data_IF_302813415851
#
_entry.id   IF_302813415851
#
_cell.length_a   1.000
_cell.length_b   1.000
_cell.length_c   1.000
_cell.angle_alpha   90.00
_cell.angle_beta   90.00
_cell.angle_gamma   90.00
#
_symmetry.space_group_name_H-M   'P 1'
#
loop_
_entity.id
_entity.type
_entity.pdbx_description
1 polymer ?
#
# COMPACT_ATOMS: atom_id res chain seq x y z
N UNK A 1 -6.31 -16.91 -0.81
CA UNK A 1 -5.32 -17.98 -0.93
C UNK A 1 -4.00 -16.71 -1.15
N UNK A 2 -2.74 -16.53 -0.30
CA UNK A 2 -2.01 -15.36 -1.39
C UNK A 2 -0.60 -16.07 -1.46
N UNK A 3 -0.44 -17.89 -1.56
CA UNK A 3 0.60 -18.16 -2.04
C UNK A 3 0.26 -18.56 -3.01
N UNK A 4 0.18 -18.30 -4.35
CA UNK A 4 0.41 -18.81 -5.36
C UNK A 4 1.59 -19.11 -6.31
N UNK A 5 1.93 -20.62 -6.64
CA UNK A 5 3.34 -20.82 -6.90
C UNK A 5 4.12 -20.18 -8.17
N UNK A 6 3.09 -20.16 -9.06
CA UNK A 6 3.32 -19.04 -10.28
C UNK A 6 3.60 -17.82 -10.50
N UNK A 7 3.28 -17.27 -9.56
CA UNK A 7 3.53 -15.51 -8.87
C UNK A 7 5.67 -15.73 -8.76
N UNK A 8 6.29 -14.97 -9.00
CA UNK A 8 7.15 -14.16 -8.30
C UNK A 8 7.57 -14.09 -6.60
N UNK A 9 8.54 -15.03 -6.23
CA UNK A 9 8.93 -14.83 -4.64
C UNK A 9 8.48 -13.38 -4.11
N UNK A 10 8.98 -12.74 -4.83
CA UNK A 10 8.96 -10.83 -4.40
C UNK A 10 7.71 -10.46 -3.96
N UNK A 11 6.92 -10.87 -5.44
CA UNK A 11 5.23 -10.20 -5.49
C UNK A 11 4.24 -10.89 -4.11
N UNK A 12 4.93 -12.62 -4.05
CA UNK A 12 3.91 -13.19 -2.96
C UNK A 12 4.24 -12.71 -1.40
N UNK A 13 5.85 -12.82 -1.31
CA UNK A 13 6.29 -11.83 -0.04
C UNK A 13 5.32 -10.16 -0.09
N UNK A 14 5.51 -9.57 -0.48
CA UNK A 14 4.98 -8.17 -0.76
C UNK A 14 3.32 -8.33 -0.78
N UNK A 15 2.92 -8.82 -1.05
CA UNK A 15 1.35 -9.18 -1.15
C UNK A 15 0.94 -9.91 0.18
N UNK A 16 1.58 -10.56 1.24
CA UNK A 16 1.29 -11.05 2.02
C UNK A 16 1.64 -9.64 3.26
N UNK A 17 2.79 -8.83 2.87
CA UNK A 17 2.94 -7.67 3.95
C UNK A 17 1.37 -6.64 3.72
N UNK A 18 1.23 -6.60 1.91
CA UNK A 18 0.15 -5.77 2.14
C UNK A 18 -0.99 -6.20 3.21
N UNK A 19 -1.40 -7.49 3.25
CA UNK A 19 -2.49 -8.40 3.64
C UNK A 19 -2.67 -8.04 5.15
N UNK A 20 -0.83 -8.08 5.43
CA UNK A 20 -0.84 -8.13 7.00
C UNK A 20 -0.76 -6.56 7.53
N UNK A 21 -0.81 -5.56 6.52
CA UNK A 21 -0.82 -4.14 7.13
C UNK A 21 1.21 -3.67 7.42
N UNK A 22 1.41 -4.39 6.75
CA UNK A 22 3.23 -4.13 7.54
C UNK A 22 3.97 -3.95 6.49
N UNK A 23 3.39 -2.71 5.32
CA UNK A 23 4.26 -2.77 4.55
C UNK A 23 5.02 -1.02 5.04
N UNK A 24 5.90 -0.27 4.55
CA UNK A 24 6.03 0.98 5.00
C UNK A 24 5.46 2.06 4.29
N UNK A 25 4.39 2.61 5.33
CA UNK A 25 3.46 3.33 4.82
C UNK A 25 3.83 4.66 5.87
N UNK A 26 3.24 5.63 5.58
CA UNK A 26 3.28 6.57 6.80
C UNK A 26 2.32 6.42 7.91
N UNK A 27 1.34 5.69 7.77
CA UNK A 27 0.82 5.32 9.29
C UNK A 27 1.27 4.47 10.21
N UNK A 28 2.24 3.48 9.41
CA UNK A 28 3.10 2.43 9.78
C UNK A 28 4.40 2.84 10.21
N UNK A 29 4.89 3.76 9.81
CA UNK A 29 5.95 4.48 9.97
C UNK A 29 5.36 5.74 11.38
N UNK A 30 4.63 6.00 11.24
CA UNK A 30 4.08 6.83 12.70
C UNK A 30 3.83 5.78 13.77
N UNK A 31 3.60 5.02 13.80
CA UNK A 31 3.55 3.78 14.98
C UNK A 31 5.08 3.63 15.51
N UNK A 32 5.99 3.88 14.75
CA UNK A 32 7.50 3.84 15.08
C UNK A 32 8.18 4.93 15.36
N UNK A 33 7.66 5.81 14.87
CA UNK A 33 8.45 7.62 15.02
C UNK A 33 7.20 8.80 14.98
N UNK A 34 5.92 9.22 16.06
CA UNK A 34 5.17 10.13 15.72
C UNK A 34 5.86 11.25 15.30
N UNK A 35 4.85 11.80 14.79
CA UNK A 35 4.96 13.04 14.20
C UNK A 35 5.61 13.21 12.68
N UNK A 36 5.65 12.27 11.80
CA UNK A 36 5.64 11.54 10.57
C UNK A 36 4.16 12.67 9.44
N UNK A 37 4.58 13.25 8.55
CA UNK A 37 3.75 13.71 8.22
C UNK A 37 2.79 12.63 7.17
N UNK A 38 1.37 12.71 7.82
CA UNK A 38 0.53 11.17 7.57
C UNK A 38 0.23 11.53 6.09
N UNK A 39 -0.07 12.56 5.57
CA UNK A 39 -0.54 12.44 3.83
C UNK A 39 0.31 11.61 2.75
N UNK A 40 -0.77 10.86 2.00
CA UNK A 40 -0.57 10.39 0.90
C UNK A 40 0.31 10.54 -0.13
N UNK A 41 1.77 10.08 0.17
CA UNK A 41 2.60 10.44 -0.85
C UNK A 41 2.27 11.05 -2.29
N UNK A 42 1.09 10.08 -3.12
CA UNK A 42 0.89 10.27 -4.31
C UNK A 42 -0.32 11.17 -4.31
N UNK A 43 -1.11 11.11 -3.40
CA UNK A 43 -2.31 12.56 -3.48
C UNK A 43 -2.55 13.53 -2.95
N UNK A 44 -1.52 13.80 -1.72
CA UNK A 44 -1.00 14.52 -1.08
C UNK A 44 -2.08 15.33 -0.36
N UNK A 45 -3.52 14.72 -0.67
CA UNK A 45 -4.81 14.87 -0.08
C UNK A 45 -5.48 14.10 1.07
N UNK A 46 -5.27 12.72 1.28
CA UNK A 46 -5.65 11.97 2.26
C UNK A 46 -4.59 11.22 2.90
N UNK A 47 -4.65 10.86 4.29
CA UNK A 47 -3.36 10.01 5.10
C UNK A 47 -3.26 9.09 4.56
N UNK A 48 -2.25 8.77 4.51
CA UNK A 48 -1.20 7.57 3.69
C UNK A 48 -1.98 6.26 4.46
N UNK A 49 -2.62 5.40 4.36
CA UNK A 49 -2.78 4.10 4.68
C UNK A 49 -2.58 3.20 3.70
N UNK A 50 -2.14 1.79 3.90
CA UNK A 50 -2.21 0.87 3.08
C UNK A 50 -3.24 0.90 1.88
N UNK A 51 -4.88 0.38 2.95
CA UNK A 51 -5.81 0.63 1.94
C UNK A 51 -6.02 2.14 0.85
N UNK A 52 -5.81 3.41 1.52
CA UNK A 52 -5.62 4.21 0.26
C UNK A 52 -4.46 4.38 -0.53
N UNK A 53 -3.57 3.78 -0.15
CA UNK A 53 -2.93 3.80 -1.28
C UNK A 53 -2.73 2.88 -2.18
N UNK A 54 -2.91 2.01 -2.39
CA UNK A 54 -3.52 0.81 -2.68
C UNK A 54 -4.85 0.02 -4.09
N UNK A 55 -5.86 1.23 -3.00
CA UNK A 55 -7.05 0.88 -3.49
C UNK A 55 -8.15 2.04 -3.87
N UNK A 56 -7.41 3.22 -2.73
CA UNK A 56 -8.91 4.61 -2.91
C UNK A 56 -8.13 5.50 -3.53
N UNK A 57 -6.55 5.68 -3.61
CA UNK A 57 -5.79 6.71 -4.20
C UNK A 57 -6.13 6.90 -5.47
N UNK A 58 -6.62 8.36 -5.93
CA UNK A 58 -6.67 8.53 -7.33
C UNK A 58 -5.87 8.06 -8.53
N UNK A 59 -4.46 8.25 -8.20
CA UNK A 59 -3.06 7.74 -8.81
C UNK A 59 -3.42 6.47 -9.16
N UNK A 60 -3.76 5.34 -7.91
CA UNK A 60 -3.77 4.08 -7.85
C UNK A 60 -4.93 3.79 -8.62
N UNK A 61 -6.19 4.22 -8.62
CA UNK A 61 -7.09 3.29 -8.94
C UNK A 61 -7.25 3.89 -10.96
N UNK A 62 -6.39 4.97 -11.34
CA UNK A 62 -6.32 5.30 -12.97
C UNK A 62 -5.05 4.18 -12.77
N UNK A 63 -4.52 3.35 -12.28
CA UNK A 63 -3.65 2.25 -12.65
C UNK A 63 -4.02 1.71 -12.79
N UNK A 64 -4.80 0.80 -11.72
CA UNK A 64 -6.40 -0.11 -12.00
C UNK A 64 -7.09 -0.51 -13.02
N UNK A 65 -7.60 1.20 -13.59
CA UNK A 65 -8.04 1.30 -14.92
C UNK A 65 -7.29 0.76 -16.01
N UNK A 66 -6.02 1.04 -16.25
CA UNK A 66 -5.32 0.71 -17.05
C UNK A 66 -5.00 -0.99 -17.52
N UNK A 67 -5.18 -1.92 -16.99
CA UNK A 67 -4.72 -3.43 -16.47
C UNK A 67 -5.90 -4.18 -16.40
N UNK A 68 -7.37 -3.68 -15.80
CA UNK A 68 -8.58 -4.25 -15.70
C UNK A 68 -9.53 -3.94 -16.45
#
# INVERSE_FOLDING_TARGET
MIWRTEIPYKVNYFTWLLAKQAILTHENLNKRKPNLCSSCYLCEEQVETVNHLFLHCKWTDQLWQMFI
#
